data_IF_503860790468
#
_entry.id   IF_503860790468
#
_cell.length_a   1.000
_cell.length_b   1.000
_cell.length_c   1.000
_cell.angle_alpha   90.00
_cell.angle_beta   90.00
_cell.angle_gamma   90.00
#
_symmetry.space_group_name_H-M   'P 1'
#
loop_
_entity.id
_entity.type
_entity.pdbx_description
1 polymer ?
#
# COMPACT_ATOMS: atom_id res chain seq x y z
N UNK A 1 -5.83 1.70 19.55
CA UNK A 1 -5.33 2.34 18.65
C UNK A 1 -5.59 3.60 18.58
N UNK A 2 -4.76 5.11 18.87
CA UNK A 2 -5.85 5.87 18.51
C UNK A 2 -6.81 6.50 17.39
N UNK A 3 -7.63 7.17 17.12
CA UNK A 3 -8.41 8.04 15.87
C UNK A 3 -7.65 7.54 14.98
N UNK A 4 -6.30 8.71 15.05
CA UNK A 4 -5.58 8.84 13.66
C UNK A 4 -4.79 7.74 13.43
N UNK A 5 -4.24 6.70 14.06
CA UNK A 5 -3.91 5.81 13.11
C UNK A 5 -4.83 4.72 12.60
N UNK A 6 -6.20 4.47 13.49
CA UNK A 6 -7.18 4.09 12.29
C UNK A 6 -7.54 4.24 11.25
N UNK A 7 -7.37 6.23 11.22
CA UNK A 7 -7.56 6.80 9.92
C UNK A 7 -6.60 6.64 8.43
N UNK A 8 -5.10 6.48 9.42
CA UNK A 8 -4.20 5.99 8.64
C UNK A 8 -4.35 4.43 7.96
N UNK A 9 -4.61 3.97 8.77
CA UNK A 9 -4.45 2.33 8.37
C UNK A 9 -6.03 2.33 7.02
N UNK A 10 -6.70 2.46 7.39
CA UNK A 10 -7.91 2.55 6.64
C UNK A 10 -7.83 3.68 5.00
N UNK A 11 -7.19 4.76 5.42
CA UNK A 11 -6.93 5.52 4.00
C UNK A 11 -5.57 4.63 3.18
N UNK A 12 -4.83 4.27 4.21
CA UNK A 12 -3.66 3.15 2.92
C UNK A 12 -4.17 2.28 2.42
N UNK A 13 -5.50 0.98 2.81
CA UNK A 13 -5.67 0.47 2.86
C UNK A 13 -6.99 0.91 1.60
N UNK A 14 -7.71 1.40 1.59
CA UNK A 14 -8.83 1.72 0.85
C UNK A 14 -7.96 2.20 -0.40
N UNK A 15 -6.87 2.94 -0.34
CA UNK A 15 -5.92 3.68 -1.56
C UNK A 15 -5.54 2.36 -2.37
N UNK A 16 -5.40 0.88 -1.80
CA UNK A 16 -5.00 0.36 -2.79
C UNK A 16 -5.49 -1.23 -3.30
N UNK A 17 -6.82 -0.64 -2.51
CA UNK A 17 -8.06 -1.27 -3.16
C UNK A 17 -8.66 -1.00 -4.24
N UNK A 18 -8.81 0.19 -4.40
CA UNK A 18 -9.58 1.34 -5.56
C UNK A 18 -8.57 1.26 -6.07
N UNK A 19 -7.38 1.35 -6.18
CA UNK A 19 -6.54 2.00 -7.45
C UNK A 19 -5.24 1.22 -7.85
N UNK A 20 -5.19 0.19 -6.85
CA UNK A 20 -4.15 -0.62 -7.60
C UNK A 20 -4.78 -1.94 -8.43
N UNK A 21 -4.02 -2.26 -9.55
CA UNK A 21 -4.22 -3.09 -10.57
C UNK A 21 -2.75 -3.89 -11.08
N UNK A 22 -3.30 -4.97 -11.36
CA UNK A 22 -2.16 -6.12 -12.19
C UNK A 22 -1.62 -4.88 -13.13
N UNK A 23 0.01 -5.45 -13.44
CA UNK A 23 0.87 -4.76 -14.12
C UNK A 23 1.44 -3.52 -14.13
N UNK A 24 1.24 -3.05 -12.91
CA UNK A 24 1.57 -1.30 -13.02
C UNK A 24 2.76 -1.16 -11.54
N UNK A 25 3.37 0.14 -12.64
CA UNK A 25 4.21 0.73 -11.78
C UNK A 25 3.91 1.51 -10.79
N UNK A 26 4.12 1.14 -9.44
CA UNK A 26 4.02 1.88 -8.25
C UNK A 26 4.76 2.99 -7.95
N UNK A 27 4.90 4.12 -7.65
CA UNK A 27 5.37 4.87 -6.40
C UNK A 27 4.94 4.52 -5.29
N UNK A 28 5.97 4.58 -4.58
CA UNK A 28 6.33 4.00 -2.59
C UNK A 28 6.27 4.93 -1.87
N UNK A 29 5.53 5.68 -1.34
CA UNK A 29 5.47 6.82 -0.75
C UNK A 29 6.15 6.74 0.93
N UNK A 30 6.59 7.56 1.52
CA UNK A 30 7.19 7.31 2.67
C UNK A 30 6.12 7.52 3.97
N UNK A 31 6.48 7.62 5.33
CA UNK A 31 5.51 7.83 6.50
C UNK A 31 4.86 6.45 7.04
N UNK A 32 4.04 6.76 8.09
CA UNK A 32 3.11 5.93 9.10
C UNK A 32 2.22 5.38 8.26
N UNK A 33 1.73 5.92 7.21
CA UNK A 33 0.38 5.70 6.00
C UNK A 33 0.70 4.45 5.52
N UNK A 34 1.99 4.53 4.92
CA UNK A 34 2.50 3.89 3.53
C UNK A 34 2.42 2.55 4.03
N UNK A 35 3.19 2.24 5.21
CA UNK A 35 2.73 1.42 6.12
C UNK A 35 1.63 0.36 5.70
N UNK A 36 0.46 1.12 5.79
CA UNK A 36 0.03 -0.11 5.64
C UNK A 36 -1.11 -0.33 4.29
N UNK A 37 -0.69 0.45 3.35
CA UNK A 37 -0.73 0.25 2.12
C UNK A 37 0.21 -0.83 1.59
N UNK A 38 1.62 -0.83 2.06
CA UNK A 38 2.35 -1.71 1.45
C UNK A 38 1.65 -3.23 2.02
N UNK A 39 1.53 -3.25 3.48
CA UNK A 39 0.73 -4.49 3.88
C UNK A 39 0.10 -5.00 3.18
N UNK A 40 -1.24 -3.96 2.61
CA UNK A 40 -2.38 -4.37 1.64
C UNK A 40 -1.56 -5.02 0.60
N UNK A 41 -0.56 -4.45 0.20
CA UNK A 41 -0.59 -4.81 -1.33
C UNK A 41 0.45 -6.09 -1.24
N UNK A 42 1.34 -6.32 -0.50
CA UNK A 42 1.85 -7.39 -0.32
C UNK A 42 0.69 -8.92 0.08
N UNK A 43 -0.53 -8.53 0.72
CA UNK A 43 -1.66 -9.22 0.66
C UNK A 43 -2.28 -9.57 -0.57
N UNK A 44 -2.58 -8.38 -1.08
CA UNK A 44 -2.67 -9.02 -3.03
C UNK A 44 -1.93 -9.11 -3.96
N UNK A 45 -0.86 -9.37 -3.28
CA UNK A 45 0.25 -9.69 -4.22
C UNK A 45 0.31 -11.46 -3.93
N UNK A 46 0.19 -11.49 -2.84
CA UNK A 46 0.32 -13.11 -2.54
C UNK A 46 -1.20 -13.80 -3.00
N UNK A 47 -2.47 -13.38 -3.18
CA UNK A 47 -3.74 -13.82 -3.13
C UNK A 47 -4.16 -13.64 -4.56
N UNK A 48 -3.64 -12.75 -5.02
CA UNK A 48 -4.39 -12.55 -6.80
C UNK A 48 -3.22 -12.68 -7.53
N UNK A 49 -1.81 -13.25 -7.04
CA UNK A 49 -0.43 -13.14 -7.89
C UNK A 49 -0.73 -11.62 -8.99
N UNK A 50 -0.37 -10.68 -8.27
CA UNK A 50 -0.21 -9.52 -8.71
C UNK A 50 1.32 -9.42 -9.60
N UNK A 51 1.36 -8.64 -10.79
CA UNK A 51 2.95 -8.39 -11.06
C UNK A 51 3.16 -6.99 -10.80
N UNK A 52 3.84 -6.64 -9.88
CA UNK A 52 4.00 -5.44 -9.74
C UNK A 52 5.90 -4.69 -9.76
N UNK A 53 6.01 -3.54 -10.64
CA UNK A 53 7.08 -2.78 -10.07
C UNK A 53 6.80 -1.49 -8.89
N UNK A 54 7.76 -1.73 -8.10
CA UNK A 54 7.57 -0.68 -7.01
C UNK A 54 8.56 0.32 -7.00
N UNK A 55 8.49 1.48 -7.11
CA UNK A 55 10.27 2.60 -6.94
C UNK A 55 9.37 3.18 -5.43
N UNK A 56 10.54 3.16 -4.59
CA UNK A 56 10.23 3.94 -3.26
C UNK A 56 10.83 4.86 -3.55
N UNK A 57 10.34 5.97 -2.52
CA UNK A 57 10.97 7.53 -2.40
C UNK A 57 11.57 8.03 -0.90
N UNK A 58 11.70 6.59 -0.35
CA UNK A 58 12.93 6.93 0.50
C UNK A 58 13.10 5.06 1.21
N UNK A 59 14.24 4.98 2.00
CA UNK A 59 15.22 3.51 2.71
C UNK A 59 14.12 3.50 4.28
N UNK A 60 13.39 3.86 3.81
CA UNK A 60 12.32 3.83 5.83
C UNK A 60 12.26 2.40 6.05
#
# INVERSE_FOLDING_TARGET
MSKAEEAKKLAGRAAVENHVRNNQVLGIGSGSTIVHAVQRIAERVKQENLNLVCIPTSFQ
#
